data_IF_401793648773
#
_entry.id   IF_401793648773
#
_cell.length_a   1.000
_cell.length_b   1.000
_cell.length_c   1.000
_cell.angle_alpha   90.00
_cell.angle_beta   90.00
_cell.angle_gamma   90.00
#
_symmetry.space_group_name_H-M   'P 1'
#
loop_
_entity.id
_entity.type
_entity.pdbx_description
1 polymer ?
#
# COMPACT_ATOMS: atom_id res chain seq x y z
N UNK A 1 -10.82 14.47 20.65
CA UNK A 1 -11.83 14.22 20.54
C UNK A 1 -11.26 16.13 19.06
N UNK A 2 -11.02 16.95 19.55
CA UNK A 2 -10.34 18.26 18.71
C UNK A 2 -9.80 17.35 17.28
N UNK A 3 -8.61 16.65 17.82
CA UNK A 3 -8.25 15.66 16.22
C UNK A 3 -9.53 15.07 15.31
N UNK A 4 -10.15 14.33 15.53
CA UNK A 4 -11.60 13.79 15.30
C UNK A 4 -12.41 14.91 14.53
N UNK A 5 -12.59 15.67 15.09
CA UNK A 5 -13.47 16.99 15.19
C UNK A 5 -13.03 17.39 14.01
N UNK A 6 -11.68 18.00 13.43
CA UNK A 6 -10.80 18.99 12.70
C UNK A 6 -10.77 17.58 11.53
N UNK A 7 -10.86 16.69 11.50
CA UNK A 7 -10.61 15.59 10.34
C UNK A 7 -12.31 15.42 10.00
N UNK A 8 -13.12 15.47 10.81
CA UNK A 8 -14.22 14.96 10.30
C UNK A 8 -14.75 16.12 9.48
N UNK A 9 -14.70 17.70 9.94
CA UNK A 9 -14.86 18.74 9.43
C UNK A 9 -13.51 19.67 9.57
N UNK A 10 -12.89 20.30 7.88
CA UNK A 10 -11.80 21.00 8.40
C UNK A 10 -11.83 22.42 8.36
N UNK A 11 -13.08 22.72 8.70
CA UNK A 11 -13.54 24.10 8.50
C UNK A 11 -14.55 24.39 9.55
N UNK A 12 -15.31 23.43 10.70
CA UNK A 12 -15.75 23.61 11.38
C UNK A 12 -15.43 24.20 13.05
N UNK A 13 -16.34 24.97 13.77
CA UNK A 13 -15.49 25.67 15.52
C UNK A 13 -15.53 23.85 15.57
N UNK A 14 -14.69 23.50 16.32
CA UNK A 14 -14.36 22.37 17.02
C UNK A 14 -15.25 22.70 18.47
N UNK A 15 -15.96 23.68 18.87
CA UNK A 15 -16.95 23.60 19.88
C UNK A 15 -18.38 23.01 19.46
N UNK A 16 -18.46 23.67 18.12
CA UNK A 16 -20.15 23.19 17.36
C UNK A 16 -20.76 22.03 17.16
N UNK A 17 -19.30 21.39 16.62
CA UNK A 17 -19.43 19.97 16.66
C UNK A 17 -19.55 18.68 17.59
N UNK A 18 -19.22 19.15 18.95
CA UNK A 18 -18.37 18.56 19.76
C UNK A 18 -20.22 18.51 20.72
N UNK A 19 -20.94 19.84 20.40
CA UNK A 19 -22.14 19.69 21.05
C UNK A 19 -22.94 19.20 20.15
N UNK A 20 -23.41 19.32 19.06
CA UNK A 20 -24.23 18.52 17.77
C UNK A 20 -24.28 17.39 17.60
N UNK A 21 -22.80 16.47 17.72
CA UNK A 21 -23.02 14.75 17.51
C UNK A 21 -22.37 14.29 18.68
N UNK A 22 -23.57 13.57 19.51
CA UNK A 22 -23.31 12.86 20.46
C UNK A 22 -21.91 11.31 19.79
N UNK A 23 -22.19 10.80 18.80
CA UNK A 23 -21.48 9.77 18.14
C UNK A 23 -19.94 9.79 17.92
N UNK A 24 -20.17 11.16 17.52
CA UNK A 24 -18.24 11.70 17.94
C UNK A 24 -17.58 12.14 19.35
N UNK A 25 -18.45 11.95 19.86
CA UNK A 25 -17.87 11.54 21.79
C UNK A 25 -17.87 10.27 21.96
N UNK A 26 -18.86 9.51 21.50
CA UNK A 26 -18.87 7.93 21.89
C UNK A 26 -17.41 7.59 21.11
N UNK A 27 -17.77 7.74 19.74
CA UNK A 27 -16.35 7.22 19.16
C UNK A 27 -14.93 7.66 19.34
N UNK A 28 -14.51 8.63 19.73
CA UNK A 28 -13.92 9.17 21.00
C UNK A 28 -13.34 8.74 22.07
N UNK A 29 -14.22 8.40 22.62
CA UNK A 29 -13.99 7.61 24.19
C UNK A 29 -13.49 6.11 23.59
N UNK A 30 -14.40 5.35 22.61
CA UNK A 30 -13.62 4.12 22.21
C UNK A 30 -12.47 3.84 21.67
N UNK A 31 -11.47 5.36 21.11
CA UNK A 31 -10.56 5.11 20.45
C UNK A 31 -9.67 5.21 21.71
N UNK A 32 -10.04 5.38 22.79
CA UNK A 32 -9.48 5.77 24.18
C UNK A 32 -8.29 7.14 23.84
N UNK A 33 -9.10 8.30 23.18
CA UNK A 33 -8.41 9.45 22.73
C UNK A 33 -6.89 8.98 22.31
N UNK A 34 -6.59 8.09 21.55
CA UNK A 34 -5.03 7.71 20.68
C UNK A 34 -5.24 8.92 19.86
N UNK A 35 -4.49 9.91 19.88
CA UNK A 35 -4.46 10.78 18.16
C UNK A 35 -4.14 10.03 16.89
N UNK A 36 -3.99 8.78 16.99
CA UNK A 36 -3.65 8.38 15.84
C UNK A 36 -4.62 7.37 15.47
N UNK A 37 -5.89 7.11 16.36
CA UNK A 37 -6.72 6.28 16.28
C UNK A 37 -8.23 7.07 15.54
N UNK A 38 -8.12 8.58 16.51
CA UNK A 38 -8.67 9.32 16.43
C UNK A 38 -8.59 10.14 14.56
N UNK A 39 -7.37 10.16 14.25
CA UNK A 39 -6.90 10.65 12.69
C UNK A 39 -7.74 9.41 11.77
N UNK A 40 -7.07 8.03 11.76
CA UNK A 40 -7.59 7.14 11.20
C UNK A 40 -9.05 6.83 11.22
N UNK A 41 -9.98 7.12 12.30
CA UNK A 41 -11.28 6.84 12.15
C UNK A 41 -11.48 8.09 11.63
N UNK A 42 -11.30 9.10 12.03
CA UNK A 42 -11.69 11.12 11.40
C UNK A 42 -12.08 10.75 9.71
N UNK A 43 -10.34 10.29 9.45
CA UNK A 43 -10.37 10.26 7.85
C UNK A 43 -11.44 9.12 7.21
N UNK A 44 -11.21 8.41 7.99
CA UNK A 44 -12.89 7.12 7.15
C UNK A 44 -13.93 7.54 7.69
N UNK A 45 -14.39 8.72 8.23
CA UNK A 45 -15.39 9.10 8.38
C UNK A 45 -15.60 10.09 7.12
N UNK A 46 -14.92 10.90 6.94
CA UNK A 46 -14.39 12.19 6.37
C UNK A 46 -14.69 11.64 4.72
N UNK A 47 -14.05 10.69 4.77
CA UNK A 47 -14.15 10.29 3.03
C UNK A 47 -15.70 9.46 2.57
N UNK A 48 -16.74 8.46 3.66
CA UNK A 48 -17.48 8.86 3.32
C UNK A 48 -18.83 10.06 3.41
N UNK A 49 -18.58 11.39 3.58
CA UNK A 49 -18.89 12.61 3.64
C UNK A 49 -19.80 12.44 4.63
N UNK A 50 -19.19 11.96 5.68
CA UNK A 50 -20.34 11.81 7.37
C UNK A 50 -21.51 11.55 6.84
N UNK A 51 -21.62 10.13 6.49
CA UNK A 51 -22.94 9.59 6.31
C UNK A 51 -23.32 8.67 7.72
N UNK A 52 -24.20 8.80 8.00
CA UNK A 52 -24.82 8.22 8.80
C UNK A 52 -24.43 6.53 9.22
N UNK A 53 -24.31 6.00 7.93
CA UNK A 53 -23.89 4.44 7.89
C UNK A 53 -22.13 4.55 8.26
N UNK A 54 -21.42 5.41 8.52
CA UNK A 54 -20.17 5.47 8.35
C UNK A 54 -19.89 5.19 9.71
N UNK A 55 -20.85 6.04 10.55
CA UNK A 55 -20.57 6.30 11.84
C UNK A 55 -20.93 4.97 12.89
N UNK A 56 -21.86 4.37 11.99
CA UNK A 56 -22.48 2.95 12.46
C UNK A 56 -21.56 2.18 12.72
N UNK A 57 -20.86 2.13 11.07
CA UNK A 57 -20.06 1.19 10.61
C UNK A 57 -18.67 1.25 11.92
N UNK A 58 -18.18 2.24 12.53
CA UNK A 58 -17.34 2.93 12.99
C UNK A 58 -17.51 2.31 14.46
N UNK A 59 -18.47 2.10 15.00
CA UNK A 59 -19.14 2.06 16.53
C UNK A 59 -19.09 0.97 16.47
N UNK A 60 -19.65 -0.03 15.60
CA UNK A 60 -19.62 -1.35 15.54
C UNK A 60 -18.10 -2.37 15.43
N UNK A 61 -17.57 -1.71 14.38
CA UNK A 61 -15.94 -1.79 14.94
C UNK A 61 -15.48 -2.03 16.23
N UNK A 62 -15.91 -0.26 16.79
CA UNK A 62 -14.96 -0.50 18.24
C UNK A 62 -16.07 -1.02 18.69
N UNK A 63 -16.81 -1.89 19.06
CA UNK A 63 -17.70 -2.57 20.14
C UNK A 63 -17.47 -4.08 19.67
N UNK A 64 -17.08 -4.97 18.64
CA UNK A 64 -17.09 -6.22 18.20
C UNK A 64 -15.26 -6.52 18.44
N UNK A 65 -14.70 -5.37 17.82
CA UNK A 65 -13.22 -5.86 17.30
C UNK A 65 -13.23 -6.51 16.02
N UNK A 66 -14.32 -7.26 15.31
CA UNK A 66 -14.42 -7.74 13.85
C UNK A 66 -13.67 -6.67 12.87
N UNK A 67 -13.06 -7.21 11.85
CA UNK A 67 -12.28 -6.50 10.91
C UNK A 67 -13.50 -6.85 9.78
N UNK A 68 -13.28 -6.74 8.65
CA UNK A 68 -14.03 -6.97 6.84
C UNK A 68 -13.60 -8.06 6.83
N UNK A 69 -12.24 -8.43 7.25
CA UNK A 69 -11.72 -9.45 6.49
C UNK A 69 -10.35 -10.49 7.46
N UNK A 70 -10.82 -11.82 7.37
CA UNK A 70 -11.17 -12.63 8.69
C UNK A 70 -9.14 -13.47 8.46
N UNK A 71 -8.99 -14.09 9.51
CA UNK A 71 -7.86 -15.20 8.85
C UNK A 71 -6.59 -15.09 9.98
N UNK A 72 -6.52 -13.96 9.61
CA UNK A 72 -4.85 -13.52 10.39
C UNK A 72 -4.89 -12.65 11.48
N UNK A 73 -4.58 -13.79 12.77
CA UNK A 73 -4.34 -12.26 14.33
C UNK A 73 -3.93 -11.34 14.03
N UNK A 74 -3.99 -10.13 13.82
CA UNK A 74 -3.19 -8.97 14.46
C UNK A 74 -3.75 -8.95 16.10
N UNK A 75 -2.76 -7.71 16.89
CA UNK A 75 -2.80 -7.42 17.49
C UNK A 75 -3.56 -6.26 17.78
N UNK A 76 -4.64 -6.06 19.16
CA UNK A 76 -5.73 -5.37 19.10
C UNK A 76 -5.55 -3.93 18.65
N UNK A 77 -4.35 -3.06 18.45
CA UNK A 77 -3.57 -1.54 17.76
C UNK A 77 -3.70 -1.98 16.56
N UNK A 78 -3.29 -2.94 15.98
CA UNK A 78 -2.73 -3.43 14.59
C UNK A 78 -4.42 -3.73 13.70
N UNK A 79 -5.11 -4.00 14.24
CA UNK A 79 -6.46 -4.26 14.32
C UNK A 79 -7.17 -2.77 14.33
N UNK A 80 -7.14 -1.84 15.01
CA UNK A 80 -7.44 -0.57 14.86
C UNK A 80 -7.46 0.46 13.46
N UNK A 81 -5.90 -0.02 13.34
CA UNK A 81 -5.06 1.47 12.09
C UNK A 81 -5.95 0.43 10.83
N UNK A 82 -6.38 -1.58 10.56
CA UNK A 82 -6.90 -1.71 9.52
C UNK A 82 -7.99 -1.77 9.32
N UNK A 83 -8.70 -1.43 9.95
CA UNK A 83 -9.78 -0.92 9.94
C UNK A 83 -10.18 0.01 8.87
N UNK A 84 -9.32 1.91 8.90
CA UNK A 84 -9.35 2.35 7.37
C UNK A 84 -9.23 1.75 6.27
N UNK A 85 -8.10 0.80 6.63
CA UNK A 85 -8.00 -0.04 5.25
C UNK A 85 -8.62 -0.91 4.78
N UNK A 86 -9.54 -1.77 5.38
CA UNK A 86 -10.56 -2.04 4.76
C UNK A 86 -11.82 -1.75 4.34
N UNK A 87 -12.10 -0.39 4.57
CA UNK A 87 -12.50 0.62 3.94
C UNK A 87 -12.24 0.87 2.77
N UNK A 88 -10.90 0.44 2.23
CA UNK A 88 -10.59 1.34 0.82
C UNK A 88 -11.02 0.37 -0.14
N UNK A 89 -11.20 1.00 -1.52
CA UNK A 89 -11.28 0.26 -2.67
C UNK A 89 -9.73 -0.56 -3.36
N UNK A 90 -10.11 -1.84 -3.69
CA UNK A 90 -9.45 -2.78 -4.01
C UNK A 90 -7.90 -2.05 -4.59
N UNK A 91 -7.70 -0.91 -5.08
CA UNK A 91 -6.65 -0.25 -6.05
C UNK A 91 -5.92 0.41 -4.92
N UNK A 92 -6.63 1.37 -4.18
CA UNK A 92 -6.06 2.04 -2.84
C UNK A 92 -5.39 0.72 -1.74
N UNK A 93 -5.94 -0.54 -1.67
CA UNK A 93 -5.61 -1.27 -0.99
C UNK A 93 -4.31 -1.64 -1.35
N UNK A 94 -4.07 -2.19 -2.82
CA UNK A 94 -2.58 -2.46 -3.25
C UNK A 94 -1.76 -1.38 -3.15
N UNK A 95 -2.51 -0.25 -3.49
CA UNK A 95 -1.15 1.32 -3.41
C UNK A 95 -0.81 1.26 -1.77
N UNK A 96 -1.37 1.07 -0.67
CA UNK A 96 -0.83 1.00 0.39
C UNK A 96 -0.04 0.22 0.90
N UNK A 97 -0.35 -1.20 0.24
CA UNK A 97 0.29 -2.49 0.77
C UNK A 97 1.90 -2.39 0.28
N UNK A 98 1.56 -1.75 -1.72
CA UNK A 98 3.20 -1.53 -2.29
C UNK A 98 3.76 -0.15 -1.40
N UNK A 99 3.13 0.58 -1.26
CA UNK A 99 4.01 1.89 -0.36
C UNK A 99 4.56 1.21 1.58
N UNK A 100 4.14 0.58 2.09
CA UNK A 100 4.38 0.18 3.57
C UNK A 100 5.71 -0.85 2.95
N UNK A 101 5.68 -1.78 1.73
CA UNK A 101 6.91 -2.41 1.42
C UNK A 101 7.97 -1.94 1.43
N UNK A 102 7.87 -1.08 -0.26
CA UNK A 102 8.69 -0.53 -0.52
C UNK A 102 9.28 0.69 -0.89
N UNK A 103 7.96 1.74 -0.17
CA UNK A 103 8.35 3.43 -0.78
C UNK A 103 8.01 4.06 0.57
N UNK A 104 8.26 3.66 1.46
CA UNK A 104 7.97 4.36 2.61
C UNK A 104 9.46 5.18 2.89
N UNK A 105 9.14 6.68 3.13
CA UNK A 105 10.48 7.42 3.12
C UNK A 105 10.55 7.75 2.19
N UNK A 106 9.71 7.52 0.49
CA UNK A 106 10.13 7.96 -0.54
C UNK A 106 9.22 9.18 -1.16
N UNK A 107 9.98 10.04 -1.87
CA UNK A 107 9.24 11.27 -2.52
C UNK A 107 7.40 11.24 -2.68
N UNK A 108 7.44 12.22 -2.84
CA UNK A 108 5.71 11.74 -2.65
C UNK A 108 5.38 11.66 -3.86
N UNK A 109 5.46 13.09 -4.66
CA UNK A 109 5.10 13.19 -5.81
C UNK A 109 5.54 11.83 -6.88
N UNK A 110 6.38 11.02 -6.41
CA UNK A 110 7.29 10.01 -7.36
C UNK A 110 5.88 9.09 -6.90
N UNK A 111 5.92 8.67 -5.81
CA UNK A 111 5.43 7.10 -5.50
C UNK A 111 3.39 7.78 -5.57
N UNK A 112 3.06 8.78 -5.75
CA UNK A 112 2.09 9.30 -5.87
C UNK A 112 1.54 8.88 -8.04
N UNK A 113 2.22 9.33 -8.51
CA UNK A 113 2.57 8.55 -10.15
C UNK A 113 2.63 7.00 -9.87
N UNK A 114 3.33 6.52 -8.96
CA UNK A 114 3.63 4.67 -9.40
C UNK A 114 2.63 4.51 -8.80
N UNK A 115 2.04 4.82 -7.71
CA UNK A 115 0.81 4.03 -7.53
C UNK A 115 -0.42 4.36 -7.82
N UNK A 116 -0.70 5.98 -8.59
CA UNK A 116 -1.77 6.01 -8.63
C UNK A 116 -2.63 7.45 -7.75
N UNK A 117 -2.13 8.45 -8.48
CA UNK A 117 -2.84 9.63 -7.95
C UNK A 117 -3.90 9.88 -7.03
N UNK A 118 -5.11 9.33 -7.49
CA UNK A 118 -6.49 8.82 -6.86
C UNK A 118 -6.51 7.78 -5.93
N UNK A 119 -5.38 6.42 -5.72
CA UNK A 119 -5.58 5.59 -4.75
C UNK A 119 -4.70 6.17 -4.09
N UNK A 120 -3.44 7.29 -4.09
CA UNK A 120 -2.70 7.84 -3.34
C UNK A 120 -3.61 9.19 -2.21
N UNK A 121 -4.10 10.41 -2.91
CA UNK A 121 -5.01 10.73 -2.04
C UNK A 121 -5.99 10.29 -1.50
N UNK A 122 -6.82 9.18 -1.58
CA UNK A 122 -7.35 8.15 -0.39
C UNK A 122 -6.51 7.90 0.45
N UNK A 123 -5.47 7.16 0.42
CA UNK A 123 -4.35 6.87 1.26
C UNK A 123 -4.31 8.53 2.65
N UNK A 124 -3.89 9.39 1.85
CA UNK A 124 -4.00 10.92 2.67
C UNK A 124 -5.11 10.99 3.31
N UNK A 125 -6.09 11.03 2.82
CA UNK A 125 -7.32 11.61 3.17
C UNK A 125 -8.00 10.68 3.93
N UNK A 126 -7.45 9.09 4.23
CA UNK A 126 -7.90 8.10 5.16
C UNK A 126 -7.12 7.93 6.30
N UNK A 127 -5.84 9.39 6.34
CA UNK A 127 -4.63 9.33 7.02
C UNK A 127 -4.00 7.87 7.30
N UNK A 128 -3.68 7.29 6.33
CA UNK A 128 -2.96 6.30 6.30
C UNK A 128 -1.17 6.46 6.56
N UNK A 129 -1.09 8.06 5.60
CA UNK A 129 -0.10 8.30 5.02
C UNK A 129 0.07 9.73 5.49
N UNK A 130 1.14 10.37 5.48
CA UNK A 130 1.28 11.81 5.62
C UNK A 130 2.77 12.72 4.43
N UNK A 131 2.61 13.42 4.41
CA UNK A 131 3.43 14.50 3.80
C UNK A 131 4.63 14.92 5.00
N UNK A 132 5.53 14.46 5.09
CA UNK A 132 6.78 15.23 6.24
C UNK A 132 8.02 15.24 5.29
N UNK A 133 7.97 16.61 5.14
CA UNK A 133 9.10 17.63 4.19
C UNK A 133 8.94 16.72 2.50
N UNK A 134 8.27 16.59 2.41
CA UNK A 134 8.30 16.44 0.70
C UNK A 134 8.22 14.69 0.28
N UNK A 135 7.91 14.08 1.76
CA UNK A 135 8.12 12.50 1.97
C UNK A 135 7.05 11.57 2.65
N UNK A 136 6.54 10.85 2.07
CA UNK A 136 6.12 9.54 2.83
C UNK A 136 6.14 8.89 4.05
N UNK A 137 5.61 9.95 5.03
CA UNK A 137 5.67 9.66 6.67
C UNK A 137 4.29 8.25 7.01
N UNK A 138 4.63 7.39 7.61
CA UNK A 138 3.66 6.28 7.76
C UNK A 138 4.14 6.09 9.24
N UNK A 139 2.69 6.42 10.43
CA UNK A 139 2.91 5.57 11.56
C UNK A 139 3.30 4.49 11.74
N UNK A 140 4.31 3.97 12.46
CA UNK A 140 5.12 2.83 12.64
C UNK A 140 3.94 1.80 13.11
N UNK A 141 2.79 1.96 14.08
CA UNK A 141 1.78 1.13 13.65
C UNK A 141 1.12 0.55 12.49
N UNK A 142 0.71 1.76 11.75
CA UNK A 142 0.51 1.64 10.39
C UNK A 142 1.35 0.67 8.95
N UNK A 143 2.38 1.09 9.52
CA UNK A 143 3.61 0.51 8.74
C UNK A 143 3.67 -0.85 8.87
N UNK A 144 4.11 -1.51 10.58
CA UNK A 144 3.90 -2.85 10.61
C UNK A 144 2.95 -3.57 10.22
N UNK A 145 1.52 -2.87 10.55
CA UNK A 145 0.23 -3.97 9.84
C UNK A 145 0.35 -4.18 8.69
N UNK A 146 0.59 -3.30 8.04
CA UNK A 146 0.43 -3.21 6.48
C UNK A 146 1.56 -4.29 5.65
N UNK A 147 2.69 -4.45 6.63
CA UNK A 147 3.65 -4.99 6.08
C UNK A 147 3.48 -6.45 6.62
N UNK A 148 3.03 -6.93 7.67
CA UNK A 148 2.27 -7.96 8.51
C UNK A 148 1.33 -8.37 7.21
N UNK A 149 0.67 -7.73 6.71
CA UNK A 149 -0.63 -8.12 6.17
C UNK A 149 -0.33 -8.60 4.54
N UNK A 150 0.78 -8.30 4.11
CA UNK A 150 1.44 -8.41 2.88
C UNK A 150 2.60 -9.13 2.38
N UNK A 151 3.02 -10.02 4.04
CA UNK A 151 3.92 -10.74 3.84
C UNK A 151 4.44 -11.87 3.50
N UNK A 152 3.79 -12.50 2.41
CA UNK A 152 3.18 -13.43 1.55
C UNK A 152 3.22 -13.20 0.36
N UNK A 153 3.04 -11.94 -0.24
CA UNK A 153 3.01 -11.58 -1.75
C UNK A 153 3.93 -10.30 -1.79
N UNK A 154 4.46 -9.69 -1.02
CA UNK A 154 5.56 -8.74 -0.94
C UNK A 154 6.95 -9.23 -0.67
N UNK A 155 8.07 -9.39 -1.09
CA UNK A 155 9.07 -9.50 -0.73
C UNK A 155 10.34 -8.58 -0.89
N UNK A 156 10.90 -8.38 0.09
CA UNK A 156 12.13 -7.61 0.34
C UNK A 156 13.76 -7.84 0.54
N UNK A 157 13.41 -9.64 0.38
CA UNK A 157 14.72 -10.40 0.24
C UNK A 157 14.80 -11.43 -0.46
N UNK A 158 15.92 -12.04 -0.39
CA UNK A 158 15.98 -13.21 -1.63
C UNK A 158 15.96 -14.65 -0.88
N UNK A 159 16.08 -15.12 0.87
CA UNK A 159 15.59 -15.56 1.53
C UNK A 159 14.20 -15.82 1.80
N UNK A 160 13.64 -14.77 1.50
CA UNK A 160 12.03 -15.01 1.53
C UNK A 160 11.48 -14.94 0.67
N UNK A 161 12.01 -14.70 -0.80
CA UNK A 161 11.14 -14.85 -1.86
C UNK A 161 11.63 -16.40 -2.49
N UNK A 162 13.03 -17.26 -2.17
CA UNK A 162 13.36 -18.37 -2.41
C UNK A 162 12.14 -19.12 -2.05
N UNK A 163 12.14 -19.41 -0.25
CA UNK A 163 10.58 -19.76 0.33
C UNK A 163 9.30 -19.59 -0.38
N UNK A 164 9.06 -18.52 -1.05
CA UNK A 164 7.82 -18.47 -1.41
C UNK A 164 7.82 -18.81 -3.11
N UNK A 165 9.37 -19.05 -3.76
CA UNK A 165 8.71 -19.68 -4.89
C UNK A 165 8.95 -21.52 -5.15
N UNK A 166 9.80 -22.15 -3.77
CA UNK A 166 9.32 -23.28 -3.71
C UNK A 166 7.59 -23.88 -3.60
N UNK A 167 6.96 -22.54 -3.51
CA UNK A 167 5.45 -22.96 -3.02
C UNK A 167 4.58 -22.64 -4.21
N UNK A 168 4.22 -23.26 -5.01
CA UNK A 168 3.66 -23.57 -7.05
C UNK A 168 2.20 -22.28 -6.51
N UNK A 169 1.79 -23.06 -5.74
CA UNK A 169 0.53 -21.85 -5.00
C UNK A 169 0.48 -20.81 -5.17
N UNK A 170 1.63 -20.46 -4.22
CA UNK A 170 1.92 -18.51 -3.59
C UNK A 170 2.32 -17.68 -5.04
N UNK A 171 3.18 -18.82 -5.99
CA UNK A 171 3.83 -17.68 -6.80
C UNK A 171 2.88 -17.48 -8.02
N UNK A 172 1.90 -17.44 -8.36
CA UNK A 172 0.60 -16.76 -8.80
C UNK A 172 0.10 -15.23 -7.45
N UNK A 173 0.55 -15.32 -6.74
CA UNK A 173 -0.08 -14.49 -5.60
C UNK A 173 1.00 -13.73 -5.34
N UNK A 174 2.38 -13.72 -6.00
CA UNK A 174 3.51 -12.83 -5.63
C UNK A 174 2.76 -11.08 -6.22
N UNK A 175 3.09 -10.16 -5.74
CA UNK A 175 2.49 -9.07 -6.21
C UNK A 175 3.58 -7.66 -6.28
N UNK A 176 4.80 -7.90 -5.41
CA UNK A 176 5.91 -7.28 -5.18
C UNK A 176 7.61 -8.21 -4.93
N UNK A 177 8.24 -7.64 -5.31
CA UNK A 177 9.41 -7.71 -5.49
C UNK A 177 10.82 -6.57 -5.38
N UNK A 178 11.22 -6.47 -4.00
CA UNK A 178 12.13 -5.42 -4.10
C UNK A 178 13.69 -5.99 -3.24
N UNK A 179 14.14 -6.85 -4.25
CA UNK A 179 15.55 -7.19 -3.47
C UNK A 179 16.67 -6.37 -3.81
N UNK A 180 16.96 -5.60 -2.30
CA UNK A 180 18.16 -4.96 -1.92
C UNK A 180 19.42 -5.62 -1.89
N UNK A 181 20.58 -5.13 -2.56
CA UNK A 181 21.41 -5.73 -3.12
C UNK A 181 22.45 -6.08 -1.03
N UNK A 182 22.20 -7.40 -1.08
CA UNK A 182 22.60 -8.15 0.37
C UNK A 182 23.33 -9.51 -0.52
N UNK A 183 24.56 -9.87 -0.55
CA UNK A 183 25.26 -11.01 -0.70
C UNK A 183 25.26 -11.51 -2.12
N UNK A 184 25.47 -13.16 -2.03
CA UNK A 184 24.97 -13.76 -3.50
C UNK A 184 24.39 -13.64 -4.60
N UNK A 185 24.63 -13.50 -5.84
CA UNK A 185 23.51 -13.39 -6.73
C UNK A 185 22.16 -14.53 -6.72
N UNK A 186 21.26 -13.54 -7.07
CA UNK A 186 19.78 -15.01 -6.75
C UNK A 186 19.53 -14.58 -8.57
N UNK A 187 19.07 -16.06 -8.31
CA UNK A 187 18.78 -16.42 -9.63
C UNK A 187 16.84 -16.97 -9.62
N UNK A 188 16.61 -15.72 -10.68
CA UNK A 188 15.04 -16.11 -11.11
C UNK A 188 14.65 -16.75 -12.13
N UNK A 189 14.23 -17.85 -12.62
CA UNK A 189 13.48 -18.10 -13.64
C UNK A 189 12.48 -17.17 -14.41
N UNK A 190 12.71 -17.19 -15.73
CA UNK A 190 11.41 -16.53 -17.07
C UNK A 190 9.91 -17.07 -16.61
N UNK A 191 10.58 -18.02 -16.34
CA UNK A 191 9.17 -19.16 -16.48
C UNK A 191 8.20 -18.68 -14.79
N UNK A 192 9.02 -18.56 -13.92
CA UNK A 192 8.86 -18.00 -12.40
C UNK A 192 7.81 -16.27 -12.52
N UNK A 193 8.42 -15.54 -13.28
CA UNK A 193 7.75 -14.24 -13.69
C UNK A 193 6.74 -14.28 -14.59
N UNK A 194 6.89 -15.16 -15.60
CA UNK A 194 5.44 -15.38 -15.97
C UNK A 194 4.40 -16.31 -15.44
N UNK A 195 4.68 -16.98 -14.47
CA UNK A 195 3.44 -16.82 -13.42
C UNK A 195 3.24 -15.80 -12.85
N UNK A 196 3.84 -14.94 -12.43
CA UNK A 196 3.28 -13.33 -11.82
C UNK A 196 2.80 -12.77 -12.37
N UNK A 197 2.90 -12.97 -14.13
CA UNK A 197 2.70 -11.81 -14.84
C UNK A 197 1.32 -10.90 -14.93
N UNK A 198 0.05 -11.45 -14.10
CA UNK A 198 -1.27 -11.10 -13.77
C UNK A 198 -1.20 -10.44 -12.66
N UNK A 199 -0.18 -10.42 -11.93
CA UNK A 199 -0.16 -10.18 -10.16
C UNK A 199 0.96 -8.78 -9.75
N UNK A 200 1.90 -9.32 -10.62
CA UNK A 200 3.24 -8.51 -9.89
C UNK A 200 2.59 -7.18 -10.45
N UNK A 201 3.23 -6.02 -9.53
CA UNK A 201 2.97 -4.68 -8.99
C UNK A 201 4.01 -3.83 -8.97
N UNK A 202 5.30 -4.54 -8.48
CA UNK A 202 6.49 -3.72 -8.24
C UNK A 202 7.28 -4.83 -8.51
N UNK A 203 8.50 -4.28 -9.67
CA UNK A 203 9.81 -5.10 -9.74
C UNK A 203 10.70 -4.44 -9.53
N UNK A 204 11.91 -4.68 -8.28
CA UNK A 204 12.94 -4.31 -8.54
C UNK A 204 14.27 -4.90 -8.01
N UNK A 205 14.74 -5.25 -8.66
CA UNK A 205 16.33 -5.38 -8.80
C UNK A 205 17.42 -5.18 -8.92
N UNK A 206 18.67 -5.66 -7.85
CA UNK A 206 19.87 -5.08 -8.29
C UNK A 206 21.06 -5.93 -8.96
N UNK A 207 21.75 -5.27 -9.28
CA UNK A 207 23.14 -6.17 -10.22
C UNK A 207 23.14 -7.52 -10.13
N UNK A 208 22.93 -7.91 -8.84
CA UNK A 208 23.74 -9.87 -8.40
C UNK A 208 22.13 -10.55 -8.67
N UNK A 209 21.04 -9.67 -9.09
CA UNK A 209 19.93 -10.41 -9.81
C UNK A 209 19.85 -10.67 -10.90
N UNK A 210 20.00 -11.98 -11.31
CA UNK A 210 19.82 -13.00 -12.65
C UNK A 210 18.34 -13.74 -13.04
N UNK A 211 17.66 -13.03 -14.18
CA UNK A 211 16.86 -13.76 -14.85
C UNK A 211 17.51 -14.42 -15.73
N UNK A 212 16.93 -15.73 -15.63
CA UNK A 212 17.31 -17.18 -16.43
C UNK A 212 16.55 -17.13 -17.48
N UNK A 213 16.39 -17.19 -18.60
CA UNK A 213 15.64 -16.93 -20.29
C UNK A 213 15.02 -15.97 -20.79
N UNK A 214 13.80 -16.55 -21.38
CA UNK A 214 13.39 -14.86 -21.54
C UNK A 214 12.06 -15.41 -21.33
N UNK A 215 11.42 -14.44 -20.78
CA UNK A 215 9.58 -14.26 -20.44
C UNK A 215 8.89 -13.77 -21.72
N UNK A 216 7.76 -15.13 -21.59
CA UNK A 216 7.07 -14.99 -23.07
C UNK A 216 5.53 -14.03 -22.52
N UNK A 217 4.86 -14.07 -20.88
CA UNK A 217 3.84 -12.83 -21.09
C UNK A 217 4.09 -11.60 -20.80
N UNK A 218 3.13 -10.90 -21.10
CA UNK A 218 3.30 -9.73 -20.66
C UNK A 218 2.78 -9.00 -18.99
N UNK A 219 3.43 -8.45 -18.29
CA UNK A 219 3.19 -7.63 -17.26
C UNK A 219 1.74 -6.96 -16.99
N UNK A 220 0.33 -6.84 -16.70
CA UNK A 220 -0.93 -6.10 -17.06
C UNK A 220 -1.00 -5.53 -15.74
N UNK A 221 -0.49 -5.59 -14.58
CA UNK A 221 -0.79 -4.92 -13.33
C UNK A 221 1.09 -4.07 -12.56
N UNK A 222 1.44 -4.55 -13.34
CA UNK A 222 3.09 -3.80 -13.58
C UNK A 222 3.04 -2.38 -13.34
N UNK A 223 3.38 -1.44 -12.20
CA UNK A 223 3.65 -0.31 -12.17
C UNK A 223 4.93 0.44 -11.84
N UNK A 224 5.85 -0.50 -11.15
CA UNK A 224 7.40 0.20 -10.83
C UNK A 224 7.90 -1.31 -11.29
N UNK A 225 9.31 -0.85 -12.06
CA UNK A 225 10.18 -1.76 -12.59
C UNK A 225 12.00 -1.02 -12.80
N UNK A 226 12.55 -1.46 -12.06
CA UNK A 226 13.71 -1.61 -11.85
C UNK A 226 14.85 -2.50 -12.29
N UNK A 227 15.64 -2.36 -12.93
CA UNK A 227 16.83 -3.32 -13.18
C UNK A 227 17.91 -3.11 -13.60
N UNK A 228 18.52 -3.35 -13.09
CA UNK A 228 20.74 -2.36 -13.19
C UNK A 228 21.36 -3.39 -14.57
N UNK A 229 20.37 -4.13 -15.70
CA UNK A 229 20.20 -4.48 -16.29
C UNK A 229 18.99 -4.65 -17.10
N UNK A 230 18.76 -4.33 -18.57
CA UNK A 230 17.58 -4.63 -19.15
C UNK A 230 17.64 -6.49 -19.26
N UNK A 231 16.81 -7.37 -18.57
CA UNK A 231 17.07 -8.96 -18.80
C UNK A 231 16.32 -8.87 -20.05
N UNK A 232 16.52 -10.32 -20.65
CA UNK A 232 15.98 -10.74 -21.99
C UNK A 232 14.35 -10.56 -21.52
N UNK A 233 13.90 -9.37 -21.16
CA UNK A 233 12.03 -9.11 -20.96
C UNK A 233 11.88 -9.11 -22.64
N UNK A 234 10.63 -10.19 -23.12
CA UNK A 234 10.17 -9.98 -24.05
C UNK A 234 8.99 -8.83 -24.50
N UNK A 235 9.50 -7.74 -23.58
CA UNK A 235 8.48 -6.49 -23.72
C UNK A 235 8.86 -5.56 -24.46
N UNK A 236 7.47 -5.39 -25.22
CA UNK A 236 7.28 -3.86 -25.62
C UNK A 236 6.67 -2.97 -25.14
N UNK A 237 7.85 -2.46 -24.59
CA UNK A 237 7.19 -1.48 -22.92
C UNK A 237 6.13 -0.62 -23.42
N UNK A 238 5.49 0.00 -24.58
CA UNK A 238 4.40 0.42 -25.10
C UNK A 238 3.02 -0.49 -24.79
N UNK A 239 3.30 -1.71 -24.47
CA UNK A 239 2.45 -2.51 -23.95
C UNK A 239 1.91 -2.63 -22.39
N UNK A 240 2.45 -1.81 -21.81
CA UNK A 240 2.56 -2.37 -20.43
C UNK A 240 1.19 -1.19 -20.02
N UNK A 241 0.06 -1.25 -20.22
CA UNK A 241 -0.42 0.08 -19.78
C UNK A 241 -0.76 0.07 -18.30
N UNK A 242 -0.19 -0.18 -17.44
CA UNK A 242 0.14 0.08 -15.86
C UNK A 242 1.57 0.55 -15.47
N UNK A 243 2.05 0.86 -16.07
CA UNK A 243 3.83 0.96 -16.04
C UNK A 243 3.50 2.54 -15.91
N UNK A 244 3.92 3.15 -14.82
CA UNK A 244 4.34 4.36 -14.78
C UNK A 244 5.36 4.36 -14.52
N UNK A 245 6.40 3.67 -13.80
CA UNK A 245 7.72 4.33 -13.18
C UNK A 245 8.85 3.07 -14.32
N UNK A 246 9.83 3.47 -14.78
CA UNK A 246 11.28 2.76 -15.04
C UNK A 246 12.64 3.45 -14.54
N UNK A 247 13.26 2.70 -13.72
CA UNK A 247 14.52 2.67 -13.00
C UNK A 247 15.23 2.50 -13.63
N UNK A 248 16.65 2.96 -14.48
CA UNK A 248 17.81 2.33 -15.45
C UNK A 248 18.68 2.95 -14.51
N UNK A 249 20.10 1.59 -14.20
CA UNK A 249 20.80 2.25 -13.03
C UNK A 249 22.32 3.25 -14.01
N UNK A 250 21.56 3.14 -15.32
CA UNK A 250 22.61 4.03 -16.33
C UNK A 250 21.84 5.42 -16.88
N UNK A 251 20.41 5.79 -16.36
CA UNK A 251 19.81 6.62 -17.60
C UNK A 251 18.34 6.80 -16.38
N UNK A 252 17.92 8.24 -15.71
CA UNK A 252 16.84 7.57 -15.03
C UNK A 252 15.66 8.37 -16.69
N UNK A 253 15.29 7.30 -17.54
CA UNK A 253 14.42 7.57 -18.23
C UNK A 253 13.34 7.16 -17.74
N UNK A 254 12.44 8.71 -17.46
CA UNK A 254 11.06 8.62 -16.90
C UNK A 254 10.10 8.17 -17.96
N UNK A 255 9.82 6.60 -18.02
CA UNK A 255 8.86 6.97 -19.53
C UNK A 255 7.35 7.32 -18.71
N UNK A 256 6.84 8.41 -19.57
CA UNK A 256 5.64 8.88 -19.02
C UNK A 256 4.63 8.50 -19.94
N UNK A 257 3.77 7.50 -19.81
CA UNK A 257 3.53 6.75 -20.49
C UNK A 257 1.89 7.21 -19.70
N UNK A 258 1.15 8.22 -20.21
CA UNK A 258 0.03 9.10 -20.49
C UNK A 258 -0.94 8.45 -21.39
N UNK A 259 -1.67 7.17 -20.53
CA UNK A 259 -2.93 6.44 -21.08
C UNK A 259 -4.22 7.70 -20.54
N UNK A 260 -4.36 8.42 -21.76
CA UNK A 260 -6.07 9.07 -21.55
C UNK A 260 -6.25 7.60 -20.65
#
# INVERSE_FOLDING_TARGET
LQVLCRKIDRDADVSSIVAERPQAKEIAKKCSCSPLFLEVVGGFIHQRKNEKKAYESVINFLQTGEHFSGTKTYSFDESRVLFSYDGLNRNAQEAFLDICSFFYNWELEEVAWIVGEEEFECLQEGALLKNKDGRISIHDLILSAGRNKCKDSRFTTASELSKALKKEELVSQIKGVWLRQNGSPFHISAEELDVMSTSLRVFSMGNLTIVEGKCQKQFDELRYFQVDRVPNLPMDISNLKHLSYIDYAFGKDMILSSSK
#
